data_IF_319127855264
#
_entry.id   IF_319127855264
#
_cell.length_a   1.000
_cell.length_b   1.000
_cell.length_c   1.000
_cell.angle_alpha   90.00
_cell.angle_beta   90.00
_cell.angle_gamma   90.00
#
_symmetry.space_group_name_H-M   'P 1'
#
loop_
_entity.id
_entity.type
_entity.pdbx_description
1 polymer ?
#
# COMPACT_ATOMS: atom_id res chain seq x y z
N UNK A 1 -5.13 20.64 -25.09
CA UNK A 1 -6.03 19.24 -25.53
C UNK A 1 -5.28 17.73 -25.08
N UNK A 2 -6.08 17.28 -24.33
CA UNK A 2 -7.74 17.20 -24.48
C UNK A 2 -8.16 16.80 -23.37
N UNK A 3 -9.19 17.15 -22.87
CA UNK A 3 -10.10 17.26 -21.64
C UNK A 3 -11.21 16.32 -22.11
N UNK A 4 -10.86 15.16 -21.65
CA UNK A 4 -11.37 14.05 -22.42
C UNK A 4 -13.02 14.00 -21.48
N UNK A 5 -14.05 14.30 -22.59
CA UNK A 5 -15.53 14.52 -22.26
C UNK A 5 -16.40 13.63 -21.38
N UNK A 6 -16.78 13.68 -20.57
CA UNK A 6 -17.37 13.05 -19.94
C UNK A 6 -18.76 12.94 -20.04
N UNK A 7 -18.80 12.62 -21.42
CA UNK A 7 -20.53 12.40 -22.26
C UNK A 7 -21.00 11.29 -21.61
N UNK A 8 -22.34 11.60 -21.45
CA UNK A 8 -23.21 11.02 -20.42
C UNK A 8 -23.89 9.61 -20.54
N UNK A 9 -23.42 8.39 -19.43
CA UNK A 9 -23.13 7.00 -19.83
C UNK A 9 -24.67 7.06 -19.02
N UNK A 10 -25.70 6.77 -19.97
CA UNK A 10 -26.92 5.89 -19.25
C UNK A 10 -26.74 4.45 -19.03
N UNK A 11 -26.95 4.76 -17.04
CA UNK A 11 -26.91 3.01 -16.39
C UNK A 11 -27.86 2.85 -17.21
N UNK A 12 -27.88 1.59 -17.86
CA UNK A 12 -28.76 0.50 -17.79
C UNK A 12 -28.57 -0.38 -16.49
N UNK A 13 -29.79 -0.97 -16.50
CA UNK A 13 -30.05 -1.84 -14.93
C UNK A 13 -29.22 -2.84 -14.66
N UNK A 14 -28.10 -3.08 -13.57
CA UNK A 14 -27.52 -3.73 -13.46
C UNK A 14 -27.83 -4.92 -12.64
N UNK A 15 -28.58 -5.40 -12.25
CA UNK A 15 -29.19 -5.84 -10.66
C UNK A 15 -28.98 -7.26 -10.68
N UNK A 16 -28.97 -8.11 -11.69
CA UNK A 16 -28.77 -9.92 -12.00
C UNK A 16 -26.96 -9.97 -11.68
N UNK A 17 -26.85 -9.83 -12.28
CA UNK A 17 -25.22 -10.33 -12.15
C UNK A 17 -24.21 -9.56 -11.01
N UNK A 18 -24.57 -8.41 -10.76
CA UNK A 18 -24.16 -7.50 -9.82
C UNK A 18 -24.55 -7.66 -8.36
N UNK A 19 -25.51 -8.77 -8.12
CA UNK A 19 -25.43 -9.23 -7.12
C UNK A 19 -25.08 -10.81 -6.91
N UNK A 20 -24.77 -11.70 -7.58
CA UNK A 20 -23.94 -12.60 -7.20
C UNK A 20 -22.41 -12.19 -7.05
N UNK A 21 -21.52 -11.87 -7.97
CA UNK A 21 -20.23 -10.96 -7.37
C UNK A 21 -20.38 -10.39 -6.45
N UNK A 22 -21.19 -9.74 -6.37
CA UNK A 22 -21.52 -8.81 -4.70
C UNK A 22 -21.43 -9.93 -3.59
N UNK A 23 -22.68 -11.03 -3.46
CA UNK A 23 -21.84 -12.16 -2.54
C UNK A 23 -21.22 -12.73 -3.02
N UNK A 24 -20.03 -13.19 -3.76
CA UNK A 24 -19.17 -13.65 -3.34
C UNK A 24 -17.81 -12.81 -3.10
N UNK A 25 -17.98 -11.41 -2.97
CA UNK A 25 -17.00 -10.28 -2.72
C UNK A 25 -17.28 -10.43 -1.37
N UNK A 26 -18.70 -10.52 -0.26
CA UNK A 26 -19.35 -10.33 0.90
C UNK A 26 -18.82 -11.48 1.75
N UNK A 27 -18.74 -12.26 0.91
CA UNK A 27 -18.43 -13.92 1.53
C UNK A 27 -17.26 -14.14 1.28
N UNK A 28 -16.12 -13.59 0.98
CA UNK A 28 -14.84 -13.61 0.36
C UNK A 28 -13.84 -12.69 1.76
N UNK A 29 -14.97 -11.42 1.65
CA UNK A 29 -14.65 -10.18 2.76
C UNK A 29 -15.19 -11.30 4.09
N UNK A 30 -16.31 -11.77 4.37
CA UNK A 30 -16.42 -12.70 5.95
C UNK A 30 -15.54 -13.36 5.93
N UNK A 31 -14.90 -14.31 4.86
CA UNK A 31 -13.93 -15.11 5.09
C UNK A 31 -12.69 -14.61 5.46
N UNK A 32 -12.12 -13.42 5.12
CA UNK A 32 -11.23 -12.93 5.64
C UNK A 32 -11.21 -12.06 6.89
N UNK A 33 -11.87 -11.70 7.34
CA UNK A 33 -12.80 -11.10 8.56
C UNK A 33 -12.27 -12.53 9.51
N UNK A 34 -13.47 -13.62 9.68
CA UNK A 34 -13.54 -14.91 10.08
C UNK A 34 -11.48 -15.68 9.85
N UNK A 35 -10.94 -15.27 9.40
CA UNK A 35 -9.30 -15.61 8.94
C UNK A 35 -8.34 -15.04 9.24
N UNK A 36 -8.62 -13.77 9.87
CA UNK A 36 -7.52 -12.98 10.53
C UNK A 36 -7.12 -13.53 12.31
N UNK A 37 -6.07 -14.55 11.67
CA UNK A 37 -5.85 -14.91 12.83
C UNK A 37 -5.32 -14.25 14.51
N UNK A 38 -5.44 -14.72 15.73
CA UNK A 38 -5.21 -13.83 16.86
C UNK A 38 -4.05 -13.21 17.36
N UNK A 39 -2.89 -12.20 16.31
CA UNK A 39 -1.87 -12.14 16.21
C UNK A 39 -2.13 -10.63 15.81
N UNK A 40 -2.25 -10.02 16.13
CA UNK A 40 -2.18 -8.52 15.95
C UNK A 40 -0.96 -7.97 15.56
N UNK A 41 -0.50 -8.39 14.69
CA UNK A 41 0.76 -7.75 14.24
C UNK A 41 0.83 -6.90 13.07
N UNK A 42 1.82 -5.55 13.23
CA UNK A 42 2.39 -4.72 12.49
C UNK A 42 2.63 -5.11 11.14
N UNK A 43 2.76 -4.73 10.12
CA UNK A 43 3.10 -5.43 9.14
C UNK A 43 4.26 -4.83 9.11
N UNK A 44 5.67 -5.95 9.33
CA UNK A 44 6.93 -5.85 9.26
C UNK A 44 8.16 -6.74 8.55
N UNK A 45 9.25 -6.66 8.92
CA UNK A 45 10.36 -7.28 8.20
C UNK A 45 9.98 -8.91 9.23
N UNK A 46 10.18 -10.01 9.08
CA UNK A 46 9.26 -11.18 9.31
C UNK A 46 10.62 -11.85 10.49
N UNK A 47 10.49 -12.32 11.52
CA UNK A 47 11.33 -12.50 12.72
C UNK A 47 12.37 -13.35 12.08
N UNK A 48 12.26 -14.42 11.29
CA UNK A 48 13.37 -15.05 10.93
C UNK A 48 14.41 -14.01 10.18
N UNK A 49 13.85 -13.19 9.81
CA UNK A 49 14.78 -12.14 9.01
C UNK A 49 15.13 -11.27 9.75
N UNK A 50 14.65 -10.77 10.96
CA UNK A 50 15.25 -9.93 12.09
C UNK A 50 16.24 -10.76 12.93
N UNK A 51 16.47 -11.66 13.20
CA UNK A 51 17.76 -13.00 13.97
C UNK A 51 19.07 -12.83 12.62
N UNK A 52 18.62 -12.61 11.55
CA UNK A 52 19.60 -12.41 10.79
C UNK A 52 20.35 -11.25 10.31
N UNK A 53 19.85 -10.60 10.79
CA UNK A 53 20.26 -8.98 10.65
C UNK A 53 20.78 -8.46 11.95
N UNK A 54 20.11 -8.74 13.18
CA UNK A 54 20.85 -9.16 14.72
C UNK A 54 22.75 -10.09 14.69
N UNK A 55 22.23 -11.01 13.72
CA UNK A 55 23.47 -11.65 14.35
C UNK A 55 24.66 -10.82 13.11
N UNK A 56 24.26 -10.56 12.21
CA UNK A 56 25.60 -9.46 11.00
C UNK A 56 25.51 -8.32 11.47
N UNK A 57 27.16 -8.33 11.91
CA UNK A 57 27.40 -7.12 11.89
C UNK A 57 28.04 -6.54 10.26
N UNK A 58 28.35 -4.67 10.12
CA UNK A 58 28.93 -4.42 9.11
C UNK A 58 28.45 -4.11 8.04
N UNK A 59 28.79 -3.91 6.68
CA UNK A 59 27.86 -3.55 5.51
C UNK A 59 28.06 -4.84 4.83
N UNK A 60 26.35 -4.94 4.42
CA UNK A 60 25.93 -6.68 3.90
C UNK A 60 25.03 -5.68 2.89
N UNK A 61 25.48 -5.52 1.36
CA UNK A 61 24.73 -5.35 0.65
C UNK A 61 23.51 -6.33 -0.08
N UNK A 62 24.10 -7.43 -0.31
CA UNK A 62 23.23 -8.37 -0.67
C UNK A 62 22.15 -8.80 -0.01
N UNK A 63 22.08 -9.21 1.58
CA UNK A 63 21.27 -9.35 2.54
C UNK A 63 20.21 -8.22 2.49
N UNK A 64 20.65 -6.76 2.80
CA UNK A 64 19.27 -6.24 2.72
C UNK A 64 18.83 -5.79 1.28
N UNK A 65 19.67 -5.44 0.36
CA UNK A 65 18.59 -5.91 -1.15
C UNK A 65 17.90 -7.13 -1.32
N UNK A 66 18.12 -8.01 -0.67
CA UNK A 66 16.68 -8.95 -0.88
C UNK A 66 15.90 -8.69 -0.09
N UNK A 67 16.08 -8.56 1.23
CA UNK A 67 15.03 -8.51 2.79
C UNK A 67 14.00 -7.00 1.65
N UNK A 68 14.37 -5.76 1.27
CA UNK A 68 13.82 -4.65 0.89
C UNK A 68 12.79 -5.05 0.01
N UNK A 69 13.76 -5.89 -0.86
CA UNK A 69 12.93 -6.21 -2.48
C UNK A 69 11.62 -7.69 -1.38
N UNK A 70 12.09 -8.41 -0.35
CA UNK A 70 10.93 -9.00 -0.03
C UNK A 70 9.82 -8.16 0.97
N UNK A 71 10.41 -7.36 1.59
CA UNK A 71 9.29 -6.88 2.22
C UNK A 71 8.33 -5.69 1.01
N UNK A 72 8.91 -5.40 0.29
CA UNK A 72 8.01 -4.62 -0.85
C UNK A 72 6.89 -6.05 -1.44
N UNK A 73 7.29 -7.07 -1.78
CA UNK A 73 6.70 -8.05 -2.32
C UNK A 73 5.38 -8.69 -1.04
N UNK A 74 6.12 -8.96 0.11
CA UNK A 74 5.10 -9.16 0.86
C UNK A 74 4.25 -7.99 1.50
N UNK A 75 4.64 -7.18 1.43
CA UNK A 75 3.24 -5.66 1.83
C UNK A 75 2.57 -5.92 1.01
N UNK A 76 1.45 -6.40 2.05
CA UNK A 76 0.05 -6.04 1.06
C UNK A 76 -0.33 -4.99 0.99
N UNK A 77 -0.16 -4.08 1.84
CA UNK A 77 -0.37 -2.25 2.02
C UNK A 77 0.09 -1.91 1.15
N UNK A 78 1.17 -1.94 0.54
CA UNK A 78 1.84 -1.76 -0.50
C UNK A 78 1.83 -2.12 -1.79
N UNK A 79 0.74 -2.88 -2.28
CA UNK A 79 0.54 -3.82 -3.02
C UNK A 79 -0.67 -3.39 -3.76
N UNK A 80 -1.72 -3.40 -2.34
CA UNK A 80 -3.11 -3.00 -2.60
C UNK A 80 -3.21 -1.48 -3.11
N UNK A 81 -1.86 -0.72 -2.37
CA UNK A 81 -2.02 0.84 -2.75
C UNK A 81 -1.40 0.77 -4.22
N UNK A 82 -0.85 0.42 -4.60
CA UNK A 82 -0.01 0.45 -6.06
C UNK A 82 -0.80 -0.56 -6.80
N UNK A 83 -2.02 -1.60 -6.90
CA UNK A 83 -3.12 -1.77 -7.69
C UNK A 83 -3.92 -0.55 -7.86
N UNK A 84 -4.40 -0.15 -6.32
CA UNK A 84 -5.47 1.04 -6.34
C UNK A 84 -4.67 2.25 -8.02
N UNK A 85 -3.38 2.50 -7.42
CA UNK A 85 -2.56 3.66 -8.44
C UNK A 85 -2.71 3.24 -9.96
N UNK A 86 -2.82 2.21 -10.16
CA UNK A 86 -2.71 1.78 -11.66
C UNK A 86 -3.89 1.22 -12.33
N UNK A 87 -4.66 1.43 -11.70
CA UNK A 87 -6.22 0.82 -11.97
C UNK A 87 -6.52 1.28 -13.31
N UNK A 88 -7.08 2.79 -13.22
CA UNK A 88 -7.09 3.85 -13.94
C UNK A 88 -6.07 4.54 -14.72
N UNK A 89 -4.45 4.49 -15.07
CA UNK A 89 -3.15 4.62 -15.23
C UNK A 89 -3.26 3.94 -16.67
N UNK A 90 -3.44 4.23 -17.59
CA UNK A 90 -3.13 3.54 -19.16
C UNK A 90 -1.86 4.20 -19.77
N UNK A 91 -0.81 5.49 -19.11
CA UNK A 91 0.35 5.66 -19.67
C UNK A 91 1.16 5.55 -19.03
N UNK A 92 2.28 4.87 -19.36
CA UNK A 92 3.60 4.40 -18.20
C UNK A 92 3.95 5.73 -17.86
N UNK A 93 4.16 6.49 -18.64
CA UNK A 93 4.73 8.27 -17.35
C UNK A 93 3.81 8.69 -16.44
N UNK A 94 2.73 8.47 -16.92
CA UNK A 94 1.83 8.70 -15.79
C UNK A 94 2.02 8.27 -14.23
N UNK A 95 2.04 6.39 -14.35
CA UNK A 95 2.30 5.79 -13.60
C UNK A 95 3.62 5.96 -13.24
N UNK A 96 4.84 6.07 -13.74
CA UNK A 96 6.23 6.14 -13.33
C UNK A 96 6.19 7.28 -12.38
N UNK A 97 5.34 8.76 -12.88
CA UNK A 97 5.44 9.80 -12.20
C UNK A 97 5.04 9.61 -10.37
N UNK A 98 3.42 8.40 -10.79
CA UNK A 98 3.23 8.41 -9.13
C UNK A 98 3.97 7.19 -8.32
N UNK A 99 4.78 5.96 -9.09
CA UNK A 99 5.75 5.49 -8.57
C UNK A 99 6.72 6.42 -8.06
N UNK A 100 7.36 7.06 -8.93
CA UNK A 100 8.53 7.84 -8.19
C UNK A 100 7.97 8.65 -7.21
N UNK A 101 7.43 9.17 -7.25
CA UNK A 101 6.41 10.42 -6.06
C UNK A 101 6.45 9.61 -4.83
N UNK A 102 5.95 8.51 -4.80
CA UNK A 102 5.68 7.66 -3.64
C UNK A 102 6.62 7.15 -3.30
N UNK A 103 8.12 6.77 -3.87
CA UNK A 103 9.31 6.33 -3.73
C UNK A 103 10.06 7.38 -2.88
N UNK A 104 9.97 8.50 -3.83
CA UNK A 104 10.67 10.14 -2.97
C UNK A 104 10.38 10.72 -1.56
N UNK A 105 8.83 10.16 -1.49
CA UNK A 105 8.13 10.28 -0.12
C UNK A 105 9.02 8.95 0.84
N UNK A 106 8.76 8.17 0.49
CA UNK A 106 9.30 7.11 1.27
C UNK A 106 10.53 7.16 1.88
N UNK A 107 11.63 7.05 1.24
CA UNK A 107 13.20 7.25 1.47
C UNK A 107 13.60 8.64 2.12
N UNK A 108 12.71 9.72 1.90
CA UNK A 108 12.87 11.11 2.96
C UNK A 108 12.33 10.37 4.30
N UNK A 109 11.01 10.07 4.89
CA UNK A 109 10.82 9.84 5.93
C UNK A 109 11.39 8.00 6.54
N UNK A 110 11.64 7.64 5.47
CA UNK A 110 12.20 5.87 6.61
C UNK A 110 14.12 6.43 6.65
N UNK A 111 14.53 7.48 5.98
CA UNK A 111 16.08 7.77 6.56
C UNK A 111 15.60 8.61 7.12
N UNK A 112 15.39 9.75 7.37
CA UNK A 112 15.09 10.70 8.21
C UNK A 112 14.63 10.36 9.94
N UNK A 113 13.43 8.95 9.36
CA UNK A 113 12.57 8.71 10.84
C UNK A 113 13.98 7.93 11.65
N UNK A 114 14.56 7.01 11.07
CA UNK A 114 15.92 6.55 11.78
C UNK A 114 17.12 7.31 11.94
N UNK A 115 17.83 8.20 11.38
CA UNK A 115 18.67 8.98 11.32
C UNK A 115 17.93 9.72 12.59
N UNK A 116 17.38 10.46 12.84
CA UNK A 116 16.81 11.52 13.81
C UNK A 116 15.61 10.07 15.20
N UNK A 117 15.71 9.42 14.83
CA UNK A 117 15.01 8.31 16.27
C UNK A 117 13.79 8.62 16.74
N UNK A 118 13.02 8.73 15.55
CA UNK A 118 11.71 9.56 15.57
C UNK A 118 10.83 8.14 15.61
N UNK A 119 10.46 8.23 17.44
CA UNK A 119 9.70 7.14 17.80
C UNK A 119 7.91 8.01 17.21
N UNK A 120 7.32 6.66 16.79
CA UNK A 120 5.43 7.06 16.59
C UNK A 120 5.46 5.61 16.93
N UNK A 121 3.92 5.73 16.84
CA UNK A 121 3.21 3.77 17.16
C UNK A 121 3.38 3.61 15.67
N UNK A 122 3.81 2.20 15.50
CA UNK A 122 3.80 1.43 13.98
C UNK A 122 2.13 1.65 13.85
N UNK A 123 1.48 1.21 14.83
CA UNK A 123 -0.13 0.81 14.77
C UNK A 123 -1.00 2.01 14.17
N UNK A 124 -0.50 3.27 14.60
CA UNK A 124 -0.99 4.80 14.36
C UNK A 124 -0.56 4.68 13.11
N UNK A 125 0.43 4.75 12.21
CA UNK A 125 1.03 4.58 10.90
C UNK A 125 0.62 3.95 10.10
N UNK A 126 0.50 2.47 10.48
CA UNK A 126 -0.01 1.43 9.61
C UNK A 126 -1.43 1.63 9.79
N UNK A 127 -2.31 2.29 10.23
CA UNK A 127 -3.69 2.88 9.99
C UNK A 127 -3.42 3.58 8.81
N UNK A 128 -2.60 4.59 8.78
CA UNK A 128 -2.68 6.16 8.25
C UNK A 128 -2.61 4.83 6.48
N UNK A 129 -1.52 3.96 6.42
CA UNK A 129 -1.30 3.33 5.82
C UNK A 129 -2.72 2.99 5.07
N UNK A 130 -3.16 1.89 5.83
CA UNK A 130 -4.78 1.13 5.37
C UNK A 130 -5.56 2.20 4.88
N UNK A 131 -5.89 3.59 5.42
CA UNK A 131 -7.01 4.72 5.34
C UNK A 131 -5.89 5.31 3.68
N UNK A 132 -4.92 5.03 3.38
CA UNK A 132 -4.22 5.22 1.91
C UNK A 132 -4.86 4.84 0.86
N UNK A 133 -5.28 3.51 1.41
CA UNK A 133 -6.25 2.37 0.30
C UNK A 133 -7.58 3.03 -0.43
N UNK A 134 -7.87 3.39 1.02
CA UNK A 134 -9.23 4.04 1.30
C UNK A 134 -9.83 5.08 0.30
N UNK A 135 -8.75 5.84 0.62
CA UNK A 135 -8.75 7.50 -0.32
C UNK A 135 -8.23 6.76 -1.63
N UNK A 136 -7.75 5.76 -1.96
CA UNK A 136 -7.14 5.87 -3.71
C UNK A 136 -8.19 5.10 -4.16
N UNK A 137 -9.19 4.26 -3.47
CA UNK A 137 -10.47 3.39 -3.61
C UNK A 137 -11.35 4.73 -3.95
N UNK A 138 -11.77 5.35 -3.52
CA UNK A 138 -12.57 6.98 -3.21
C UNK A 138 -12.02 7.80 -4.85
N UNK A 139 -10.83 8.12 -4.67
CA UNK A 139 -10.18 8.97 -5.70
C UNK A 139 -10.77 8.33 -6.79
N UNK A 140 -10.41 6.86 -6.85
CA UNK A 140 -10.31 5.83 -8.16
C UNK A 140 -12.27 6.11 -9.12
N UNK A 141 -13.21 6.12 -7.40
CA UNK A 141 -15.04 6.26 -8.33
C UNK A 141 -15.05 7.47 -8.44
N UNK A 142 -14.27 8.40 -8.22
CA UNK A 142 -14.41 9.92 -8.89
C UNK A 142 -15.72 10.52 -7.26
N UNK A 143 -15.39 9.77 -6.01
CA UNK A 143 -16.24 10.26 -5.10
C UNK A 143 -15.94 11.79 -4.12
N UNK A 144 -14.62 12.54 -4.77
CA UNK A 144 -14.22 13.44 -3.87
C UNK A 144 -14.99 14.59 -4.90
N UNK A 145 -14.64 14.37 -6.23
CA UNK A 145 -15.62 15.28 -7.26
C UNK A 145 -17.49 15.41 -6.98
N UNK A 146 -17.63 14.19 -6.49
CA UNK A 146 -18.92 14.26 -6.25
C UNK A 146 -19.69 14.92 -4.91
N UNK A 147 -18.68 14.44 -3.68
CA UNK A 147 -19.25 14.93 -2.81
C UNK A 147 -18.59 16.53 -2.20
N UNK A 148 -17.67 16.51 -2.70
CA UNK A 148 -17.29 18.19 -2.63
C UNK A 148 -16.82 19.06 -3.46
N UNK A 149 -17.37 18.74 -4.86
CA UNK A 149 -17.06 19.84 -5.49
C UNK A 149 -15.97 19.93 -6.32
N UNK A 150 -14.81 19.35 -6.15
CA UNK A 150 -13.34 19.05 -6.30
C UNK A 150 -12.71 17.91 -6.27
N UNK A 151 -11.75 17.61 -6.98
CA UNK A 151 -10.64 16.73 -6.98
C UNK A 151 -9.76 17.14 -6.46
N UNK A 152 -8.97 16.66 -5.27
CA UNK A 152 -7.54 16.42 -4.39
C UNK A 152 -6.36 16.17 -5.18
N UNK A 153 -5.62 16.67 -5.58
CA UNK A 153 -4.02 16.40 -6.34
C UNK A 153 -3.34 15.02 -5.55
N UNK A 154 -3.90 14.01 -6.72
CA UNK A 154 -3.60 12.74 -6.60
C UNK A 154 -2.13 12.84 -6.21
N UNK A 155 -1.28 13.35 -6.71
CA UNK A 155 0.26 13.71 -6.96
C UNK A 155 0.49 13.33 -5.86
N UNK A 156 0.13 15.15 -4.95
CA UNK A 156 0.03 15.46 -3.60
C UNK A 156 -0.30 14.42 -2.62
N UNK A 157 -0.94 14.06 -2.83
CA UNK A 157 -1.73 12.40 -1.71
C UNK A 157 -0.67 11.26 -1.85
N UNK A 158 -0.02 10.89 -3.36
CA UNK A 158 0.49 9.93 -3.64
C UNK A 158 2.11 9.96 -2.57
N UNK A 159 2.37 11.33 -2.75
CA UNK A 159 3.42 11.57 -2.34
C UNK A 159 3.67 11.38 -0.60
N UNK A 160 2.51 12.13 0.13
CA UNK A 160 1.80 12.43 1.11
C UNK A 160 1.86 10.81 1.82
N UNK A 161 1.44 10.24 0.90
CA UNK A 161 1.42 8.30 1.48
C UNK A 161 2.72 7.86 1.37
N UNK A 162 3.40 8.47 0.84
CA UNK A 162 4.70 7.65 0.78
C UNK A 162 5.59 7.79 1.70
N UNK A 163 5.12 9.38 1.79
CA UNK A 163 6.33 9.69 3.43
C UNK A 163 5.46 9.02 4.92
N UNK A 164 4.32 9.07 5.13
CA UNK A 164 3.63 7.72 6.01
C UNK A 164 4.22 6.24 6.10
N UNK A 165 4.48 6.03 4.91
CA UNK A 165 4.74 4.45 4.32
C UNK A 165 6.47 4.35 5.15
N UNK A 166 6.84 5.13 4.53
CA UNK A 166 8.50 5.50 4.90
C UNK A 166 9.25 5.62 6.15
N UNK A 167 7.98 5.83 6.64
CA UNK A 167 7.97 6.32 8.28
C UNK A 167 7.49 4.94 9.47
N UNK A 168 6.29 4.18 8.45
CA UNK A 168 5.86 2.85 9.57
C UNK A 168 7.35 1.89 9.24
N UNK A 169 7.91 1.99 8.09
CA UNK A 169 9.01 1.00 8.22
C UNK A 169 10.04 1.79 9.01
N UNK A 170 10.44 2.78 9.01
CA UNK A 170 11.47 3.58 10.05
C UNK A 170 11.27 2.91 11.54
N UNK A 171 9.96 2.99 12.14
CA UNK A 171 9.72 2.67 12.86
C UNK A 171 10.19 1.14 13.62
N UNK A 172 9.74 0.30 12.55
CA UNK A 172 9.74 -0.43 13.03
C UNK A 172 11.46 -1.44 12.62
N UNK A 173 12.36 -0.71 12.27
CA UNK A 173 13.47 -0.54 12.32
C UNK A 173 13.92 -0.39 13.48
N UNK A 174 13.53 0.79 14.07
CA UNK A 174 14.21 1.43 14.97
C UNK A 174 14.01 0.82 16.25
N UNK A 175 12.54 -0.60 16.52
CA UNK A 175 12.65 -1.24 17.22
C UNK A 175 13.26 -2.40 16.92
N UNK A 176 13.80 -2.49 16.11
CA UNK A 176 14.72 -4.15 15.66
C UNK A 176 16.02 -3.76 16.35
N UNK A 177 16.66 -2.62 17.02
CA UNK A 177 17.91 -2.26 17.78
C UNK A 177 19.13 -2.72 16.73
N UNK A 178 19.06 -2.11 15.57
CA UNK A 178 20.01 -2.81 14.51
C UNK A 178 21.55 -2.26 14.87
N UNK A 179 22.08 -3.10 15.10
CA UNK A 179 23.64 -2.47 15.36
C UNK A 179 24.07 -1.28 14.40
N UNK A 180 24.88 -0.17 14.79
CA UNK A 180 25.35 1.20 14.71
C UNK A 180 25.77 0.94 13.10
N UNK A 181 26.55 -0.05 13.48
CA UNK A 181 27.91 -0.47 12.62
C UNK A 181 27.33 -0.93 10.78
N UNK A 182 27.57 -0.18 9.99
CA UNK A 182 26.86 0.11 8.54
C UNK A 182 25.72 -0.19 8.58
N UNK A 183 25.11 0.64 9.42
CA UNK A 183 23.42 0.96 9.20
C UNK A 183 23.07 1.79 7.97
N UNK A 184 23.19 2.89 8.06
CA UNK A 184 23.41 4.03 6.72
C UNK A 184 23.57 3.36 5.49
N UNK A 185 24.60 2.56 5.43
CA UNK A 185 24.59 1.69 4.21
C UNK A 185 23.68 0.75 4.04
N UNK A 186 23.66 0.12 5.18
CA UNK A 186 22.29 -0.97 4.83
C UNK A 186 21.07 -0.49 4.38
N UNK A 187 21.13 0.47 5.03
CA UNK A 187 19.62 1.01 4.72
C UNK A 187 19.39 2.01 2.99
N UNK A 188 20.32 2.34 3.11
CA UNK A 188 20.66 2.39 1.30
C UNK A 188 20.31 1.07 0.46
N UNK A 189 21.32 -0.11 0.78
CA UNK A 189 21.07 -1.11 0.44
C UNK A 189 19.48 -1.72 0.16
N UNK A 190 18.76 -1.66 1.25
CA UNK A 190 17.55 -1.66 1.43
C UNK A 190 16.40 -0.92 0.62
N UNK A 191 16.73 0.05 0.30
CA UNK A 191 15.73 0.90 -0.40
C UNK A 191 16.34 0.95 -1.92
N UNK A 192 17.03 0.35 -2.31
CA UNK A 192 17.55 -0.30 -3.69
C UNK A 192 16.78 -1.72 -3.52
N UNK A 193 16.57 -2.41 -2.69
CA UNK A 193 15.89 -3.61 -2.63
C UNK A 193 14.12 -3.41 -2.87
N UNK A 194 14.05 -2.06 -2.04
CA UNK A 194 12.29 -1.92 -1.87
C UNK A 194 11.98 -1.73 -3.38
N UNK A 195 13.27 -0.95 -4.04
CA UNK A 195 12.79 -0.03 -5.55
C UNK A 195 12.84 -1.12 -6.52
N UNK A 196 13.57 -1.90 -6.68
CA UNK A 196 13.90 -3.54 -7.52
C UNK A 196 12.31 -3.94 -7.51
N UNK A 197 12.15 -4.39 -5.61
CA UNK A 197 10.67 -5.31 -5.75
C UNK A 197 9.34 -4.28 -6.09
N UNK A 198 9.38 -3.24 -6.39
CA UNK A 198 8.28 -2.61 -6.61
C UNK A 198 8.09 -2.49 -8.21
N UNK A 199 9.46 -2.16 -8.72
CA UNK A 199 9.38 -2.17 -10.31
C UNK A 199 8.54 -3.31 -10.63
N UNK A 200 8.92 -4.83 -9.98
CA UNK A 200 9.07 -6.17 -10.13
C UNK A 200 7.22 -6.35 -10.02
N UNK A 201 6.83 -5.84 -8.79
CA UNK A 201 4.95 -6.01 -8.96
C UNK A 201 4.74 -4.95 -9.75
N UNK A 202 5.33 -3.55 -9.87
CA UNK A 202 4.60 -2.76 -10.62
C UNK A 202 4.49 -3.55 -12.20
N UNK A 203 5.49 -4.50 -12.83
CA UNK A 203 5.09 -4.93 -14.12
C UNK A 203 4.72 -6.30 -13.87
N UNK A 204 4.25 -6.88 -12.97
CA UNK A 204 3.83 -7.99 -12.83
C UNK A 204 1.80 -7.45 -12.65
N UNK A 205 1.44 -6.50 -11.77
CA UNK A 205 0.67 -6.23 -12.09
C UNK A 205 0.07 -5.08 -13.41
N UNK A 206 0.84 -4.77 -13.93
CA UNK A 206 0.64 -4.08 -15.07
C UNK A 206 0.32 -5.48 -16.46
N UNK A 207 0.96 -6.06 -16.28
CA UNK A 207 0.40 -7.26 -17.20
C UNK A 207 -0.49 -7.97 -17.00
N UNK A 208 -0.97 -8.23 -15.96
CA UNK A 208 -2.21 -8.92 -14.85
C UNK A 208 -3.47 -7.95 -15.85
N UNK A 209 -3.59 -6.28 -15.30
CA UNK A 209 -4.53 -5.39 -15.41
C UNK A 209 -5.11 -5.30 -17.16
N UNK A 210 -3.61 -5.50 -17.85
CA UNK A 210 -3.52 -5.66 -18.98
C UNK A 210 -4.18 -6.41 -20.00
N UNK A 211 -4.06 -7.96 -19.49
CA UNK A 211 -4.74 -8.85 -19.88
C UNK A 211 -6.32 -8.73 -19.50
N UNK A 212 -6.42 -7.93 -18.57
CA UNK A 212 -8.23 -8.35 -17.79
C UNK A 212 -8.99 -7.27 -18.53
N UNK A 213 -7.73 -5.70 -19.13
CA UNK A 213 -8.75 -4.70 -19.74
C UNK A 213 -9.30 -5.45 -20.89
N UNK A 214 -8.92 -6.93 -21.33
CA UNK A 214 -9.49 -7.18 -22.58
C UNK A 214 -10.82 -7.68 -22.74
N UNK A 215 -11.51 -7.57 -21.56
CA UNK A 215 -12.32 -8.31 -21.20
C UNK A 215 -13.91 -7.29 -21.03
N UNK A 216 -14.51 -7.50 -22.37
CA UNK A 216 -15.80 -6.67 -22.36
C UNK A 216 -16.68 -6.44 -20.89
N UNK A 217 -16.09 -6.50 -19.83
CA UNK A 217 -16.77 -6.51 -18.55
C UNK A 217 -15.73 -5.53 -17.53
N UNK A 218 -14.62 -5.51 -18.18
CA UNK A 218 -13.95 -4.85 -17.52
C UNK A 218 -14.35 -3.43 -16.51
N UNK A 219 -14.98 -2.63 -17.06
CA UNK A 219 -15.47 -1.00 -16.35
C UNK A 219 -16.55 -1.72 -15.47
N UNK A 220 -17.80 -2.82 -15.12
CA UNK A 220 -17.99 -3.35 -14.08
C UNK A 220 -17.50 -3.64 -13.17
N UNK A 221 -16.32 -4.23 -13.09
CA UNK A 221 -15.28 -5.34 -12.23
C UNK A 221 -15.05 -4.10 -11.93
N UNK A 222 -14.06 -3.12 -12.58
CA UNK A 222 -13.40 -1.73 -12.11
C UNK A 222 -13.98 -1.19 -10.63
N UNK A 223 -15.68 -1.33 -10.88
CA UNK A 223 -16.05 -0.16 -9.39
C UNK A 223 -15.75 -0.98 -8.25
N UNK A 224 -16.40 -2.44 -8.82
CA UNK A 224 -16.45 -3.90 -7.62
C UNK A 224 -15.37 -4.13 -7.13
N UNK A 225 -13.69 -3.70 -7.97
CA UNK A 225 -12.72 -3.84 -7.17
C UNK A 225 -11.95 -2.83 -6.46
N UNK A 226 -12.75 -1.59 -6.86
CA UNK A 226 -12.42 -0.71 -6.37
C UNK A 226 -12.87 -0.33 -4.66
N UNK A 227 -14.60 -1.18 -4.99
CA UNK A 227 -15.21 -1.12 -3.37
C UNK A 227 -14.66 -2.29 -2.84
N UNK A 228 -14.06 -3.32 -3.08
CA UNK A 228 -13.38 -4.36 -2.12
C UNK A 228 -11.99 -3.80 -1.61
N UNK A 229 -10.94 -3.03 -2.26
CA UNK A 229 -10.23 -2.48 -1.83
C UNK A 229 -10.42 -1.37 -1.25
N UNK A 230 -11.85 -0.93 -1.00
CA UNK A 230 -11.98 0.37 0.26
C UNK A 230 -12.30 -0.52 0.77
N UNK A 231 -13.07 -1.70 0.84
CA UNK A 231 -12.94 -2.66 2.16
C UNK A 231 -11.86 -3.06 2.72
N UNK A 232 -11.37 -3.99 1.99
CA UNK A 232 -9.65 -3.78 2.61
C UNK A 232 -8.93 -2.93 3.41
N UNK A 233 -8.54 -1.60 3.16
CA UNK A 233 -8.49 -0.62 3.76
C UNK A 233 -8.69 -0.48 4.99
N UNK A 234 -10.53 -0.31 4.94
CA UNK A 234 -10.64 -0.17 6.40
C UNK A 234 -10.63 -1.22 7.18
N UNK A 235 -10.50 -2.37 7.09
CA UNK A 235 -10.24 -3.91 7.55
C UNK A 235 -8.74 -3.43 7.75
N UNK A 236 -7.71 -3.35 7.15
CA UNK A 236 -6.45 -3.02 7.60
C UNK A 236 -6.44 -1.93 8.86
N UNK A 237 -6.78 -0.44 8.71
CA UNK A 237 -6.91 0.68 9.27
C UNK A 237 -7.71 0.32 10.67
N UNK A 238 -8.82 -0.40 10.35
CA UNK A 238 -9.47 -1.32 11.95
C UNK A 238 -8.70 -1.66 12.71
N UNK A 239 -8.05 -2.68 12.00
CA UNK A 239 -7.66 -4.05 12.97
C UNK A 239 -6.17 -3.03 13.55
N UNK A 240 -5.56 -2.48 12.86
CA UNK A 240 -4.34 -1.34 13.35
C UNK A 240 -5.20 -0.39 14.90
N UNK A 241 -5.68 0.15 14.22
CA UNK A 241 -6.67 1.47 15.58
C UNK A 241 -6.80 0.52 16.81
N UNK A 242 -7.31 -0.89 16.43
CA UNK A 242 -7.47 -1.66 17.54
C UNK A 242 -6.81 -2.47 17.80
N UNK A 243 -5.39 -2.81 17.53
CA UNK A 243 -4.48 -3.25 18.14
C UNK A 243 -3.82 -2.26 18.70
N UNK A 244 -3.68 -0.92 18.40
CA UNK A 244 -3.44 0.02 19.04
C UNK A 244 -3.72 0.35 20.62
N UNK A 245 -5.66 0.40 20.53
CA UNK A 245 -5.94 0.36 21.92
C UNK A 245 -6.12 -1.21 22.96
N UNK A 246 -5.66 -2.08 22.14
CA UNK A 246 -6.19 -3.04 22.93
C UNK A 246 -4.45 -3.50 23.95
N UNK A 247 -3.35 -3.02 23.02
CA UNK A 247 -1.90 -2.71 23.60
C UNK A 247 -1.80 -1.72 24.74
N UNK A 248 -2.45 -0.84 24.24
CA UNK A 248 -2.41 0.11 25.60
C UNK A 248 -3.22 0.31 26.39
N UNK A 249 -3.94 -0.48 26.53
CA UNK A 249 -5.06 -1.30 27.81
C UNK A 249 -4.34 -2.40 28.50
N UNK A 250 -3.47 -2.74 28.02
CA UNK A 250 -2.86 -3.89 28.51
C UNK A 250 -1.09 -3.23 29.18
N UNK A 251 -0.70 -1.96 29.32
CA UNK A 251 0.35 -1.84 30.10
C UNK A 251 -0.60 -0.59 31.27
#
# INVERSE_FOLDING_TARGET
METICMTEMKMSSPVEHGVLTCLCMKALFIAVIFGVTSDVTAHGVTEGDKGYILESTGILPIPFIYLGAKHMMTGYDHLLFLLGVIFFLYRLKDICIYVTLFAAGHVITLLSGVLFEVAVSPYLIDAIIGFSIVYKSLDNMGAFQRWLGFQPDTKIATFIFGLFHGFGLATKILEYELPADGLLPNLIFFNIGVEIGQILALAAILIAIAYWRKSGKFMNHAYNTNTFMMMLGFLLMGYQITGHFILFSTI
#
